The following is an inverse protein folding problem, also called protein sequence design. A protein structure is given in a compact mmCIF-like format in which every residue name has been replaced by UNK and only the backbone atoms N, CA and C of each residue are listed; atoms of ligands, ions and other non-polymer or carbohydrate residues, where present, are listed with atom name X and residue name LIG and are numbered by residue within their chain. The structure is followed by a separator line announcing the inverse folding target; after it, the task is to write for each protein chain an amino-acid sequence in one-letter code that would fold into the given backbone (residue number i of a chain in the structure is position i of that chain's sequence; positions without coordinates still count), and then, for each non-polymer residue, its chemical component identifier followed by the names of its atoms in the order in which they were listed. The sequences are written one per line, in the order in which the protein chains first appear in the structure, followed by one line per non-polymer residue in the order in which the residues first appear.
data_IF_322018429406
#
_entry.id   IF_322018429406
#
_cell.length_a   1.000
_cell.length_b   1.000
_cell.length_c   1.000
_cell.angle_alpha   90.00
_cell.angle_beta   90.00
_cell.angle_gamma   90.00
#
_symmetry.space_group_name_H-M   'P 1'
#
loop_
_entity.id
_entity.type
_entity.pdbx_description
1 polymer ?
#
# COMPACT_ATOMS: atom_id res chain seq x y z
N UNK A 1 -9.42 -18.71 0.95
CA UNK A 1 -10.56 -18.10 2.35
C UNK A 1 -10.26 -16.46 1.93
N UNK A 2 -8.88 -15.98 2.93
CA UNK A 2 -8.83 -14.78 3.03
C UNK A 2 -8.91 -13.85 2.29
N UNK A 3 -7.87 -14.07 0.74
CA UNK A 3 -7.61 -13.72 -0.56
C UNK A 3 -9.23 -13.55 -1.00
N UNK A 4 -9.91 -14.68 -0.95
CA UNK A 4 -11.17 -14.52 -2.09
C UNK A 4 -11.97 -13.02 -1.69
N UNK A 5 -12.16 -13.17 -0.50
CA UNK A 5 -12.62 -11.89 0.31
C UNK A 5 -12.88 -10.60 -0.37
N UNK A 6 -11.32 -10.56 -0.30
CA UNK A 6 -10.53 -9.53 -0.57
C UNK A 6 -10.98 -8.88 -2.24
N UNK A 7 -10.60 -10.16 -2.72
CA UNK A 7 -10.52 -10.23 -4.55
C UNK A 7 -12.58 -10.01 -4.47
N UNK A 8 -13.12 -10.41 -4.01
CA UNK A 8 -15.02 -10.35 -4.39
C UNK A 8 -15.38 -8.86 -3.71
N UNK A 9 -14.56 -8.01 -2.57
CA UNK A 9 -14.81 -6.88 -2.30
C UNK A 9 -14.41 -5.36 -3.20
N UNK A 10 -13.11 -6.14 -3.97
CA UNK A 10 -12.53 -5.39 -5.10
C UNK A 10 -13.53 -5.23 -6.33
N UNK A 11 -13.58 -6.54 -6.66
CA UNK A 11 -14.73 -6.76 -7.83
C UNK A 11 -16.23 -5.91 -7.45
N UNK A 12 -16.92 -5.59 -6.40
CA UNK A 12 -17.74 -4.81 -6.00
C UNK A 12 -17.42 -3.31 -6.19
N UNK A 13 -16.46 -3.30 -5.73
CA UNK A 13 -16.28 -1.23 -5.62
C UNK A 13 -15.80 -1.16 -7.18
N UNK A 14 -15.14 -2.04 -8.00
CA UNK A 14 -14.72 -1.83 -9.62
C UNK A 14 -15.78 -1.49 -9.89
N UNK A 15 -16.73 -2.20 -9.74
CA UNK A 15 -18.36 -1.99 -10.43
C UNK A 15 -19.06 -1.35 -10.08
N UNK A 16 -18.94 -0.58 -8.99
CA UNK A 16 -19.45 0.85 -8.68
C UNK A 16 -18.62 1.91 -9.33
N UNK A 17 -17.17 2.11 -8.76
CA UNK A 17 -16.88 3.15 -8.69
C UNK A 17 -15.05 2.75 -9.35
N UNK A 18 -14.76 2.45 -10.61
CA UNK A 18 -13.76 2.11 -11.87
C UNK A 18 -12.58 3.12 -10.79
N UNK A 19 -12.61 4.06 -10.72
CA UNK A 19 -11.34 5.28 -10.05
C UNK A 19 -11.24 4.85 -8.90
N UNK A 20 -11.96 4.51 -8.02
CA UNK A 20 -11.98 4.04 -6.42
C UNK A 20 -10.80 2.86 -6.63
N UNK A 21 -11.17 1.93 -7.45
CA UNK A 21 -10.92 0.47 -7.32
C UNK A 21 -9.06 0.85 -7.64
N UNK A 22 -9.10 1.55 -8.80
CA UNK A 22 -7.67 1.77 -9.79
C UNK A 22 -6.65 2.61 -7.98
N UNK A 23 -7.53 3.23 -7.92
CA UNK A 23 -6.71 4.05 -6.37
C UNK A 23 -6.05 3.27 -5.47
N UNK A 24 -7.30 2.06 -5.11
CA UNK A 24 -7.40 1.08 -4.04
C UNK A 24 -5.52 0.17 -4.90
N UNK A 25 -5.70 -0.27 -6.16
CA UNK A 25 -4.82 -1.04 -6.58
C UNK A 25 -3.37 -0.19 -6.46
N UNK A 26 -3.20 0.86 -6.64
CA UNK A 26 -2.10 1.97 -6.73
C UNK A 26 -1.35 1.96 -5.44
N UNK A 27 -2.30 1.96 -4.18
CA UNK A 27 -1.94 2.52 -2.98
C UNK A 27 -1.34 1.13 -2.71
N UNK A 28 -2.13 -0.09 -2.89
CA UNK A 28 -1.26 -1.33 -2.21
C UNK A 28 0.13 -1.87 -3.07
N UNK A 29 0.19 -0.97 -4.68
CA UNK A 29 1.57 -1.44 -5.15
C UNK A 29 2.36 -0.64 -4.65
N UNK A 30 2.28 0.90 -3.98
CA UNK A 30 3.12 1.99 -3.45
C UNK A 30 3.37 1.00 -2.18
N UNK A 31 2.55 0.61 -1.15
CA UNK A 31 2.82 0.21 0.12
C UNK A 31 3.71 -1.26 -0.14
N UNK A 32 3.64 -2.25 -1.42
CA UNK A 32 4.42 -3.38 -1.73
C UNK A 32 5.46 -3.06 -2.05
N UNK A 33 5.91 -1.94 -2.73
CA UNK A 33 7.49 -1.49 -3.07
C UNK A 33 7.91 -1.08 -2.18
N UNK A 34 7.23 -0.44 -1.10
CA UNK A 34 7.92 0.70 -0.39
C UNK A 34 7.94 -0.55 0.93
N UNK A 35 7.89 -1.44 1.26
CA UNK A 35 7.51 -2.04 2.39
C UNK A 35 8.68 -2.68 3.11
N UNK A 36 9.68 -2.86 2.84
CA UNK A 36 10.91 -2.99 3.22
C UNK A 36 11.27 -1.77 3.99
N UNK A 37 11.47 -0.54 3.36
CA UNK A 37 12.51 0.72 3.66
C UNK A 37 11.39 1.50 4.61
N UNK A 38 9.81 0.86 4.88
CA UNK A 38 8.88 1.41 5.89
C UNK A 38 9.08 0.56 7.03
N UNK A 39 9.62 -0.77 7.12
CA UNK A 39 9.27 -1.85 8.06
C UNK A 39 10.67 -1.47 8.46
N UNK A 40 12.30 -1.35 8.04
CA UNK A 40 13.76 -0.83 8.30
C UNK A 40 13.32 0.76 8.72
N UNK A 41 12.38 1.75 8.73
CA UNK A 41 12.06 2.80 9.23
C UNK A 41 11.43 2.85 10.23
N UNK A 42 9.99 1.72 10.58
CA UNK A 42 9.51 1.66 11.83
C UNK A 42 11.09 0.82 12.97
N UNK A 43 11.52 -0.18 11.81
CA UNK A 43 12.52 -0.95 13.12
C UNK A 43 13.35 0.22 13.85
N UNK A 44 13.91 1.19 13.48
CA UNK A 44 14.90 2.16 13.64
C UNK A 44 13.99 3.08 14.57
N UNK A 45 12.69 3.24 14.42
CA UNK A 45 12.04 4.26 15.66
C UNK A 45 11.62 3.51 16.17
N UNK A 46 11.92 2.16 16.42
CA UNK A 46 11.57 1.78 17.82
C UNK A 46 13.02 0.85 18.49
N UNK A 47 13.81 1.39 17.68
CA UNK A 47 15.30 0.87 18.50
C UNK A 47 15.69 2.19 19.41
N UNK A 48 15.61 3.70 18.70
CA UNK A 48 16.24 4.47 18.78
C UNK A 48 15.36 5.68 19.80
N UNK A 49 13.92 5.17 19.83
CA UNK A 49 12.75 6.26 20.32
C UNK A 49 12.88 7.07 19.91
N UNK A 50 13.59 7.68 18.60
CA UNK A 50 13.56 9.12 18.21
C UNK A 50 12.54 9.17 16.87
N UNK A 51 12.34 10.02 16.09
CA UNK A 51 11.22 10.63 14.73
C UNK A 51 12.68 9.83 13.70
N UNK A 52 12.37 8.77 12.57
CA UNK A 52 12.83 8.41 11.56
C UNK A 52 12.05 9.27 10.36
N UNK A 53 13.20 9.55 9.16
CA UNK A 53 12.92 9.94 8.29
C UNK A 53 13.08 8.94 7.44
N UNK A 54 12.20 8.92 6.48
CA UNK A 54 12.63 7.60 5.29
C UNK A 54 11.95 7.65 3.91
N UNK A 55 12.90 7.69 3.04
CA UNK A 55 12.51 7.72 1.86
C UNK A 55 11.76 6.74 1.28
N UNK A 56 10.40 7.29 0.06
CA UNK A 56 9.58 6.48 -0.36
C UNK A 56 9.64 6.97 -2.19
N UNK A 57 9.27 5.63 -2.72
CA UNK A 57 9.43 5.81 -4.10
C UNK A 57 8.07 6.26 -4.48
N UNK A 58 7.45 7.02 -5.00
CA UNK A 58 6.18 6.96 -5.85
C UNK A 58 6.04 6.45 -6.91
N UNK A 59 5.79 5.56 -7.42
CA UNK A 59 5.64 5.09 -9.43
C UNK A 59 4.61 6.05 -9.44
N UNK A 60 4.66 5.76 -10.51
CA UNK A 60 3.22 6.08 -11.43
C UNK A 60 1.50 5.30 -11.14
N UNK A 61 1.31 6.40 -11.28
CA UNK A 61 -1.30 5.55 -10.94
C UNK A 61 -0.61 4.48 -11.85
N UNK A 62 -1.71 3.23 -11.55
CA UNK A 62 -1.56 2.09 -12.14
C UNK A 62 -2.98 2.66 -12.88
N UNK A 63 -2.41 1.98 -14.57
CA UNK A 63 -3.74 2.97 -15.80
C UNK A 63 -5.35 2.04 -15.96
#
# INVERSE_FOLDING_TARGET
MGRDRVSAGMALIEAADPKKARNIEWSSQFYENNAGGIGSCFEAGAETGKNQTCTITVGPPVK
#
